data_IF_841513368408
#
_entry.id   IF_841513368408
#
_cell.length_a   1.000
_cell.length_b   1.000
_cell.length_c   1.000
_cell.angle_alpha   90.00
_cell.angle_beta   90.00
_cell.angle_gamma   90.00
#
_symmetry.space_group_name_H-M   'P 1'
#
loop_
_entity.id
_entity.type
_entity.pdbx_description
1 polymer ?
#
# COMPACT_ATOMS: atom_id res chain seq x y z
N UNK A 1 3.59 31.81 -1.51
CA UNK A 1 2.62 31.34 0.15
C UNK A 1 2.14 30.26 -0.39
N UNK A 2 2.50 29.26 0.54
CA UNK A 2 2.09 27.88 0.19
C UNK A 2 1.22 27.65 1.18
N UNK A 3 0.03 27.14 1.48
CA UNK A 3 -0.29 26.32 2.44
C UNK A 3 0.10 25.30 2.55
N UNK A 4 0.20 25.24 4.43
CA UNK A 4 0.95 23.71 4.76
C UNK A 4 -0.04 22.60 4.77
N UNK A 5 0.28 21.28 4.11
CA UNK A 5 -0.47 20.41 3.81
C UNK A 5 -1.12 19.36 4.42
N UNK A 6 -1.74 20.07 5.99
CA UNK A 6 -2.10 19.12 6.82
C UNK A 6 -2.66 20.52 8.05
N UNK A 7 -4.24 20.04 8.52
CA UNK A 7 -4.61 21.01 9.57
C UNK A 7 -4.38 20.51 10.70
N UNK A 8 -3.79 21.29 11.87
CA UNK A 8 -4.38 21.00 13.80
C UNK A 8 -2.91 20.38 14.05
N UNK A 9 -2.81 19.81 15.02
CA UNK A 9 -1.38 19.19 15.76
C UNK A 9 -0.38 18.76 14.75
N UNK A 10 -0.85 18.10 13.61
CA UNK A 10 0.11 17.12 12.77
C UNK A 10 0.78 18.44 11.87
N UNK A 11 0.14 19.26 11.92
CA UNK A 11 1.09 20.63 10.97
C UNK A 11 1.91 20.97 11.90
N UNK A 12 1.61 21.54 13.05
CA UNK A 12 3.39 21.87 13.85
C UNK A 12 4.21 20.85 13.62
N UNK A 13 4.02 19.28 13.60
CA UNK A 13 4.87 18.49 13.63
C UNK A 13 5.65 18.14 12.39
N UNK A 14 5.29 18.52 10.94
CA UNK A 14 5.63 18.77 9.83
C UNK A 14 6.75 19.98 9.39
N UNK A 15 5.75 21.29 10.21
CA UNK A 15 7.07 22.45 9.69
C UNK A 15 8.22 22.52 10.50
N UNK A 16 7.85 21.32 12.12
CA UNK A 16 9.06 21.14 12.24
C UNK A 16 10.42 20.70 12.13
N UNK A 17 9.59 19.73 11.21
CA UNK A 17 10.68 18.24 10.37
C UNK A 17 11.25 19.17 9.06
N UNK A 18 10.44 19.92 8.24
CA UNK A 18 10.80 20.96 7.64
C UNK A 18 11.76 21.97 7.91
N UNK A 19 11.91 22.57 8.73
CA UNK A 19 12.55 23.57 9.71
C UNK A 19 13.48 23.01 9.67
N UNK A 20 13.92 21.44 10.04
CA UNK A 20 14.71 20.47 10.60
C UNK A 20 15.74 20.32 8.99
N UNK A 21 14.80 19.89 8.49
CA UNK A 21 15.82 19.50 7.31
C UNK A 21 16.24 20.87 6.20
N UNK A 22 15.66 22.07 6.16
CA UNK A 22 16.14 23.37 5.74
C UNK A 22 17.36 24.16 6.24
N UNK A 23 16.95 24.19 8.06
CA UNK A 23 17.98 25.03 8.70
C UNK A 23 16.96 26.30 9.10
N UNK A 24 16.02 25.98 9.02
CA UNK A 24 15.42 27.23 9.18
C UNK A 24 14.21 27.01 10.52
N UNK A 25 13.91 28.48 11.44
CA UNK A 25 13.27 28.99 12.37
C UNK A 25 11.64 28.77 12.16
N UNK A 26 10.98 28.16 12.66
CA UNK A 26 9.77 28.22 12.72
C UNK A 26 9.05 29.34 13.35
N UNK A 27 8.52 30.07 12.79
CA UNK A 27 7.64 31.31 13.66
C UNK A 27 6.24 31.06 13.53
N UNK A 28 5.86 31.30 15.48
CA UNK A 28 5.11 30.80 15.61
C UNK A 28 4.41 31.94 16.67
N UNK A 29 3.50 32.63 16.59
CA UNK A 29 2.64 33.97 17.15
C UNK A 29 2.19 33.43 18.37
N UNK A 30 1.39 32.14 18.59
CA UNK A 30 0.75 31.83 19.68
C UNK A 30 2.39 31.84 21.07
N UNK A 31 3.52 31.64 20.24
CA UNK A 31 4.49 31.83 21.04
C UNK A 31 4.94 32.81 21.23
N UNK A 32 4.16 34.04 20.58
CA UNK A 32 4.75 35.56 21.20
C UNK A 32 6.11 35.89 20.17
N UNK A 33 6.38 35.51 18.95
CA UNK A 33 7.02 35.50 17.75
C UNK A 33 6.43 36.63 17.05
N UNK A 34 7.00 37.78 16.56
CA UNK A 34 6.09 38.32 15.80
C UNK A 34 7.35 38.66 14.10
N UNK A 35 6.17 38.45 13.43
CA UNK A 35 6.24 38.81 12.21
C UNK A 35 7.12 39.68 11.16
N UNK A 36 7.24 40.74 12.25
CA UNK A 36 7.70 42.18 12.08
C UNK A 36 9.25 42.10 12.37
N UNK A 37 9.90 41.39 13.23
CA UNK A 37 11.21 41.27 13.70
C UNK A 37 11.90 39.72 13.03
N UNK A 38 11.23 40.00 11.77
CA UNK A 38 12.12 38.59 10.81
C UNK A 38 13.25 38.90 10.52
N UNK A 39 14.58 38.35 10.94
CA UNK A 39 15.70 38.15 10.44
C UNK A 39 16.27 37.33 9.45
N UNK A 40 17.04 37.32 8.39
CA UNK A 40 17.11 36.55 7.30
C UNK A 40 17.65 35.31 8.01
N UNK A 41 18.23 34.80 9.10
CA UNK A 41 18.38 33.74 9.74
C UNK A 41 17.75 33.18 9.83
N UNK A 42 16.29 33.04 10.10
CA UNK A 42 15.30 32.44 9.51
C UNK A 42 14.53 31.56 8.97
N UNK A 43 15.48 32.65 7.76
CA UNK A 43 15.72 31.68 6.59
C UNK A 43 16.45 30.21 6.42
N UNK A 44 15.71 29.06 5.94
CA UNK A 44 16.35 28.21 5.77
C UNK A 44 16.90 28.15 4.48
N UNK A 45 17.45 27.19 3.72
CA UNK A 45 18.58 26.78 2.58
C UNK A 45 17.42 25.40 2.09
N UNK A 46 17.98 25.34 1.13
CA UNK A 46 17.64 24.01 0.00
C UNK A 46 18.40 24.33 -1.53
N UNK A 47 18.69 22.88 -2.04
CA UNK A 47 19.23 23.07 -3.45
C UNK A 47 18.04 23.39 -4.56
N UNK A 48 17.11 23.33 -4.56
CA UNK A 48 15.89 23.78 -5.27
C UNK A 48 14.11 22.82 -4.60
N UNK A 49 13.13 23.89 -4.69
CA UNK A 49 12.22 23.63 -4.74
C UNK A 49 11.44 23.65 -6.09
N UNK A 50 10.74 23.36 -5.61
CA UNK A 50 9.33 22.92 -7.06
C UNK A 50 7.81 22.78 -6.18
N UNK A 51 7.22 23.67 -6.71
CA UNK A 51 5.74 23.86 -6.01
C UNK A 51 4.65 23.70 -7.38
N UNK A 52 3.91 23.01 -7.00
CA UNK A 52 2.72 22.48 -8.00
C UNK A 52 1.07 22.86 -7.00
N UNK A 53 0.30 23.41 -7.90
CA UNK A 53 -0.92 23.20 -6.81
C UNK A 53 -1.04 22.22 -5.98
N UNK A 54 -0.84 21.15 -6.32
CA UNK A 54 -1.18 19.77 -5.71
C UNK A 54 0.17 19.43 -4.44
N UNK A 55 0.89 19.93 -5.07
CA UNK A 55 2.35 19.26 -4.18
C UNK A 55 3.96 20.46 -4.56
N UNK A 56 4.47 20.11 -2.98
CA UNK A 56 5.46 21.22 -3.18
C UNK A 56 7.02 19.80 -2.77
N UNK A 57 7.49 20.00 -3.89
CA UNK A 57 9.04 18.99 -3.04
C UNK A 57 10.51 19.90 -3.34
N UNK A 58 10.81 19.84 -1.77
CA UNK A 58 11.98 20.52 -1.35
C UNK A 58 12.94 19.54 -1.54
N UNK A 59 14.26 19.91 -2.35
CA UNK A 59 15.27 19.16 -2.76
C UNK A 59 16.96 19.74 -1.15
N UNK A 60 16.44 18.85 -0.39
CA UNK A 60 17.66 19.42 0.59
C UNK A 60 18.96 19.11 0.91
N UNK A 61 20.40 19.23 1.01
CA UNK A 61 21.42 18.85 0.94
C UNK A 61 21.66 17.76 2.10
N UNK A 62 22.69 16.88 2.24
CA UNK A 62 23.01 16.52 3.47
C UNK A 62 22.50 16.27 4.65
N UNK A 63 21.76 15.41 4.89
CA UNK A 63 21.56 15.30 6.46
C UNK A 63 22.09 15.73 7.35
N UNK A 64 21.84 16.88 8.41
CA UNK A 64 22.65 17.23 9.62
C UNK A 64 22.41 16.08 10.98
N UNK A 65 23.72 16.08 11.45
CA UNK A 65 23.84 15.31 12.78
C UNK A 65 22.45 15.23 13.51
N UNK A 66 21.76 16.42 13.69
CA UNK A 66 20.53 16.04 14.56
C UNK A 66 19.35 15.55 13.72
N UNK A 67 19.00 15.44 12.49
CA UNK A 67 18.08 14.92 11.42
C UNK A 67 18.31 12.95 11.36
N UNK A 68 20.09 12.61 11.68
CA UNK A 68 20.22 11.58 11.76
C UNK A 68 20.06 10.92 12.76
N UNK A 69 20.26 11.60 14.18
CA UNK A 69 19.63 10.75 15.08
C UNK A 69 18.59 10.84 15.70
N UNK A 70 17.42 11.95 15.18
CA UNK A 70 16.53 11.72 14.98
C UNK A 70 15.62 10.57 14.15
N UNK A 71 15.68 10.53 13.10
CA UNK A 71 16.02 9.14 12.28
C UNK A 71 16.21 8.19 12.58
N UNK A 72 17.19 7.91 13.67
CA UNK A 72 17.88 6.96 14.36
C UNK A 72 16.76 6.45 15.69
N UNK A 73 16.18 7.47 16.18
CA UNK A 73 15.06 7.45 17.14
C UNK A 73 13.80 6.47 16.92
N UNK A 74 13.39 7.23 15.80
CA UNK A 74 12.48 6.74 14.80
C UNK A 74 12.11 5.35 14.40
N UNK A 75 13.40 4.69 14.09
CA UNK A 75 13.48 3.51 13.99
C UNK A 75 13.81 2.57 14.60
N UNK A 76 14.29 3.13 16.42
CA UNK A 76 14.12 2.18 17.36
C UNK A 76 12.48 2.04 18.10
N UNK A 77 11.83 3.45 17.96
CA UNK A 77 10.34 3.55 18.21
C UNK A 77 9.64 2.75 17.54
N UNK A 78 9.66 2.64 16.26
CA UNK A 78 9.45 1.48 15.46
C UNK A 78 9.53 -0.20 15.27
N UNK A 79 10.33 -0.28 16.52
CA UNK A 79 10.81 -1.43 16.47
C UNK A 79 10.10 -2.07 17.58
N UNK A 80 9.43 -0.67 18.86
CA UNK A 80 8.88 -0.97 19.73
C UNK A 80 7.64 -1.64 19.31
N UNK A 81 6.46 -2.64 20.34
CA UNK A 81 4.74 -3.05 20.03
C UNK A 81 4.16 -1.35 19.80
N UNK A 82 3.95 -0.65 18.97
CA UNK A 82 2.89 0.63 19.35
C UNK A 82 1.85 0.54 18.61
N UNK A 83 0.61 0.85 18.96
CA UNK A 83 -0.63 1.12 18.35
C UNK A 83 -0.28 1.42 16.70
N UNK A 84 -0.93 0.51 15.68
CA UNK A 84 -1.25 0.57 14.50
C UNK A 84 -0.89 2.18 14.01
N UNK A 85 -1.45 2.97 14.47
CA UNK A 85 -2.13 4.62 13.93
C UNK A 85 -0.40 5.24 14.14
N UNK A 86 0.39 4.73 15.67
CA UNK A 86 1.25 5.34 15.90
C UNK A 86 2.39 5.26 15.02
N UNK A 87 2.64 3.73 14.54
CA UNK A 87 3.43 3.20 13.63
C UNK A 87 3.61 3.80 12.26
N UNK A 88 1.79 3.74 11.52
CA UNK A 88 1.76 4.93 10.49
C UNK A 88 2.29 6.22 10.35
N UNK A 89 1.82 6.89 11.68
CA UNK A 89 2.72 8.25 12.03
C UNK A 89 4.11 8.54 11.53
N UNK A 90 4.57 7.31 12.50
CA UNK A 90 6.49 7.06 12.69
C UNK A 90 6.93 7.00 11.24
N UNK A 91 6.67 6.03 10.41
CA UNK A 91 6.62 5.38 9.24
C UNK A 91 6.47 6.55 8.09
N UNK A 92 5.46 7.81 7.97
CA UNK A 92 5.37 8.82 7.74
C UNK A 92 6.38 9.86 7.24
N UNK A 93 6.89 9.51 9.12
CA UNK A 93 7.70 10.71 9.21
C UNK A 93 9.27 10.58 9.29
N UNK A 94 9.30 9.34 9.08
CA UNK A 94 10.50 8.60 8.86
C UNK A 94 10.54 8.62 7.44
N UNK A 95 10.15 8.81 6.30
CA UNK A 95 9.68 8.69 5.05
C UNK A 95 10.19 10.49 4.73
N UNK A 96 9.64 11.54 5.12
CA UNK A 96 9.89 13.05 5.15
C UNK A 96 11.44 13.35 5.62
N UNK A 97 11.53 12.62 6.76
CA UNK A 97 13.38 13.10 7.21
C UNK A 97 14.54 12.12 6.89
N UNK A 98 13.96 10.89 5.98
CA UNK A 98 15.22 10.42 5.18
C UNK A 98 15.46 10.64 3.92
N UNK A 99 14.55 12.19 3.25
CA UNK A 99 14.45 12.56 2.29
C UNK A 99 15.30 12.11 0.84
N UNK A 100 14.78 10.81 0.36
CA UNK A 100 14.25 9.66 -0.38
C UNK A 100 12.71 9.65 -1.03
N UNK A 101 12.88 10.60 -1.89
CA UNK A 101 11.45 10.69 -2.24
C UNK A 101 11.81 10.32 -3.78
N UNK A 102 11.51 9.23 -4.56
CA UNK A 102 11.44 8.61 -5.82
C UNK A 102 9.99 9.66 -6.70
N UNK A 103 10.03 10.25 -8.02
CA UNK A 103 9.05 10.90 -8.58
C UNK A 103 8.68 10.30 -10.28
N UNK A 104 7.62 9.09 -10.11
CA UNK A 104 7.73 8.56 -11.63
C UNK A 104 6.41 9.43 -11.91
N UNK A 105 7.13 9.95 -12.93
CA UNK A 105 6.04 10.48 -14.39
C UNK A 105 5.14 9.64 -15.32
N UNK A 106 4.01 10.22 -14.77
CA UNK A 106 2.97 9.34 -16.26
C UNK A 106 2.38 10.17 -17.21
N UNK A 107 2.23 9.80 -18.37
CA UNK A 107 1.67 10.28 -19.32
C UNK A 107 1.17 9.70 -20.56
N UNK A 108 -0.11 10.43 -21.16
CA UNK A 108 -0.28 9.62 -21.95
C UNK A 108 -1.37 10.58 -23.25
N UNK A 109 -1.77 9.91 -23.61
CA UNK A 109 -2.63 10.59 -25.03
C UNK A 109 -4.31 11.60 -24.69
N UNK A 110 -5.01 11.07 -24.00
CA UNK A 110 -5.82 11.12 -22.90
C UNK A 110 -5.79 11.00 -21.22
N UNK A 111 -6.70 11.80 -20.82
CA UNK A 111 -7.27 12.18 -19.69
C UNK A 111 -7.79 10.82 -18.98
N UNK A 112 -8.49 10.08 -19.51
CA UNK A 112 -9.04 8.63 -19.79
C UNK A 112 -7.74 7.28 -19.22
N UNK A 113 -6.81 7.60 -20.31
CA UNK A 113 -5.60 6.96 -19.97
C UNK A 113 -4.80 7.22 -19.21
N UNK A 114 -4.64 8.26 -19.05
CA UNK A 114 -3.89 9.23 -17.98
C UNK A 114 -4.34 8.49 -16.40
N UNK A 115 -5.24 8.40 -16.35
CA UNK A 115 -6.22 7.63 -15.17
C UNK A 115 -5.63 6.52 -15.01
N UNK A 116 -6.25 5.44 -15.60
CA UNK A 116 -5.82 4.20 -15.61
C UNK A 116 -4.59 4.05 -15.58
N UNK A 117 -3.44 4.55 -16.64
CA UNK A 117 -1.82 3.94 -16.10
C UNK A 117 -1.58 4.87 -14.79
N UNK A 118 -2.07 5.53 -14.34
CA UNK A 118 -1.71 6.39 -13.20
C UNK A 118 -2.26 5.25 -11.63
N UNK A 119 -3.68 4.71 -12.08
CA UNK A 119 -3.92 3.64 -11.33
C UNK A 119 -3.06 2.49 -11.21
N UNK A 120 -2.34 1.87 -12.69
CA UNK A 120 -2.26 0.81 -12.61
C UNK A 120 -0.40 0.78 -11.99
N UNK A 121 0.13 2.23 -12.14
CA UNK A 121 1.61 2.59 -11.76
C UNK A 121 1.34 2.91 -9.85
N UNK A 122 0.33 3.37 -9.34
CA UNK A 122 0.18 3.14 -8.07
C UNK A 122 -0.34 1.96 -7.54
N UNK A 123 -0.99 0.55 -8.13
CA UNK A 123 -1.30 -0.51 -8.20
C UNK A 123 0.77 -1.37 -7.75
N UNK A 124 1.29 -1.19 -9.02
CA UNK A 124 2.14 -1.19 -9.25
C UNK A 124 3.53 -1.17 -8.03
N UNK A 125 3.43 0.14 -7.68
CA UNK A 125 4.28 0.29 -6.60
C UNK A 125 3.90 -0.34 -5.19
N UNK A 126 2.27 -0.19 -5.09
CA UNK A 126 2.11 -1.01 -3.77
C UNK A 126 2.17 -2.28 -3.53
N UNK A 127 1.86 -3.13 -4.23
CA UNK A 127 2.47 -4.68 -4.70
C UNK A 127 4.24 -4.97 -4.57
N UNK A 128 5.35 -3.59 -4.73
CA UNK A 128 6.29 -4.02 -4.73
C UNK A 128 6.43 -3.52 -3.09
N UNK A 129 6.24 -3.07 -2.84
CA UNK A 129 6.51 -2.58 -1.45
C UNK A 129 5.92 -3.35 -0.43
N UNK A 130 4.92 -4.14 -0.99
CA UNK A 130 4.16 -5.44 0.16
C UNK A 130 5.54 -6.71 -0.50
N UNK A 131 5.70 -6.85 -1.80
CA UNK A 131 6.55 -8.00 -1.72
C UNK A 131 7.90 -7.46 -0.96
N UNK A 132 8.33 -6.24 -0.84
CA UNK A 132 9.81 -6.16 -0.67
C UNK A 132 9.32 -6.56 1.70
N UNK A 133 7.77 -6.35 1.95
CA UNK A 133 8.02 -6.16 3.23
C UNK A 133 7.79 -7.77 3.53
N UNK A 134 7.18 -8.52 3.00
CA UNK A 134 6.70 -9.84 3.80
C UNK A 134 7.11 -10.93 2.26
N UNK A 135 7.55 -10.06 1.24
CA UNK A 135 7.98 -12.03 -0.15
C UNK A 135 7.32 -11.83 -0.93
N UNK A 136 7.65 -12.80 -1.53
CA UNK A 136 6.35 -13.13 -2.60
C UNK A 136 5.98 -14.78 -2.18
N UNK A 137 5.12 -14.99 -3.37
CA UNK A 137 4.13 -16.19 -3.19
C UNK A 137 4.11 -16.64 -4.77
N UNK A 138 3.73 -17.98 -4.93
CA UNK A 138 3.01 -18.85 -6.26
C UNK A 138 1.97 -17.47 -6.60
N UNK A 139 1.59 -17.17 -7.79
CA UNK A 139 0.56 -16.20 -8.32
C UNK A 139 -0.52 -17.09 -8.74
N UNK A 140 -1.68 -16.48 -9.68
CA UNK A 140 -2.23 -16.98 -10.24
C UNK A 140 -3.49 -18.08 -9.36
N UNK A 141 -3.35 -17.53 -7.98
CA UNK A 141 -3.93 -18.35 -6.86
C UNK A 141 -3.38 -19.35 -6.33
N UNK A 142 -2.18 -20.33 -6.90
CA UNK A 142 -1.79 -21.57 -6.75
C UNK A 142 -1.17 -21.55 -5.10
N UNK A 143 -0.76 -20.26 -4.73
CA UNK A 143 -0.08 -20.28 -2.64
C UNK A 143 -1.67 -20.65 -2.52
N UNK A 144 -3.10 -19.86 -2.57
CA UNK A 144 -4.39 -20.38 -1.81
C UNK A 144 -4.39 -21.57 -2.04
N UNK A 145 -4.76 -22.44 -3.45
CA UNK A 145 -4.93 -23.70 -3.62
C UNK A 145 -3.76 -24.49 -3.04
N UNK A 146 -2.46 -24.39 -2.69
CA UNK A 146 -1.67 -25.18 -2.24
C UNK A 146 -2.37 -25.55 -0.95
N UNK A 147 -2.41 -24.35 -0.16
CA UNK A 147 -2.68 -24.04 1.27
C UNK A 147 -4.26 -25.01 1.80
N UNK A 148 -5.00 -24.67 0.77
CA UNK A 148 -6.15 -25.69 0.85
C UNK A 148 -5.73 -27.35 0.91
N UNK A 149 -4.99 -27.13 -0.25
CA UNK A 149 -4.26 -28.82 -0.16
C UNK A 149 -3.53 -29.59 0.83
N UNK A 150 -3.03 -28.56 1.38
CA UNK A 150 -1.87 -29.06 3.06
C UNK A 150 -2.36 -29.11 4.02
N UNK A 151 -3.14 -27.82 4.29
CA UNK A 151 -4.03 -28.21 5.72
C UNK A 151 -5.26 -29.20 5.82
N UNK A 152 -5.01 -29.42 7.19
CA UNK A 152 -5.93 -30.49 7.13
C UNK A 152 -7.00 -29.33 8.17
N UNK A 153 -8.25 -30.29 7.87
CA UNK A 153 -9.72 -29.36 8.64
C UNK A 153 -9.84 -29.88 9.63
N UNK A 154 -9.78 -29.74 11.17
CA UNK A 154 -10.38 -30.42 12.09
C UNK A 154 -11.96 -30.16 12.39
N UNK A 155 -12.47 -29.05 12.03
CA UNK A 155 -13.84 -29.04 11.94
C UNK A 155 -14.09 -28.38 10.59
N UNK A 156 -16.02 -28.12 10.76
CA UNK A 156 -16.80 -27.79 9.19
C UNK A 156 -16.72 -26.77 8.81
N UNK A 157 -16.05 -25.84 9.96
CA UNK A 157 -15.52 -24.49 9.45
C UNK A 157 -14.39 -24.20 8.42
N UNK A 158 -13.51 -24.73 9.36
CA UNK A 158 -12.49 -24.89 8.02
C UNK A 158 -12.36 -25.53 6.95
N UNK A 159 -13.10 -26.45 6.54
CA UNK A 159 -13.66 -27.21 5.80
C UNK A 159 -14.10 -26.26 4.74
N UNK A 160 -15.07 -25.45 5.33
CA UNK A 160 -15.94 -24.57 4.26
C UNK A 160 -14.92 -23.10 3.77
N UNK A 161 -13.99 -22.74 4.84
CA UNK A 161 -12.92 -21.96 4.61
C UNK A 161 -11.67 -22.56 3.22
N UNK A 162 -11.43 -24.04 3.62
CA UNK A 162 -10.05 -24.36 2.81
C UNK A 162 -10.79 -24.71 1.08
N UNK A 163 -12.13 -24.90 0.84
CA UNK A 163 -12.87 -24.83 -0.50
C UNK A 163 -12.99 -23.22 -0.83
N UNK A 164 -13.45 -22.38 0.08
CA UNK A 164 -13.63 -21.08 -0.59
C UNK A 164 -12.45 -20.53 -0.85
N UNK A 165 -11.01 -20.89 -0.56
CA UNK A 165 -10.21 -20.18 -0.90
C UNK A 165 -9.50 -20.58 -2.19
N UNK A 166 -9.77 -21.78 -2.82
CA UNK A 166 -10.11 -22.49 -4.22
C UNK A 166 -10.31 -21.53 -5.54
N UNK A 167 -11.06 -20.48 -5.10
CA UNK A 167 -11.85 -20.00 -5.84
C UNK A 167 -11.17 -18.92 -6.74
N UNK A 168 -10.44 -18.15 -6.13
CA UNK A 168 -9.35 -17.71 -7.37
C UNK A 168 -9.12 -17.93 -8.01
N UNK A 169 -8.00 -19.16 -7.75
CA UNK A 169 -7.63 -20.11 -8.85
C UNK A 169 -8.83 -20.54 -10.15
N UNK A 170 -9.93 -21.08 -9.44
CA UNK A 170 -11.19 -21.67 -10.21
C UNK A 170 -11.51 -20.86 -11.21
N UNK A 171 -11.84 -19.43 -10.99
CA UNK A 171 -12.21 -17.53 -11.17
C UNK A 171 -11.49 -17.69 -12.18
N UNK A 172 -9.81 -18.07 -12.34
CA UNK A 172 -8.87 -17.63 -12.82
C UNK A 172 -9.07 -18.98 -14.29
N UNK A 173 -9.33 -19.74 -14.17
CA UNK A 173 -9.30 -20.77 -15.05
C UNK A 173 -10.69 -20.61 -15.82
N UNK A 174 -11.74 -20.13 -15.24
CA UNK A 174 -13.10 -20.22 -16.13
C UNK A 174 -13.10 -18.97 -16.86
N UNK A 175 -12.32 -18.05 -16.27
CA UNK A 175 -12.32 -16.80 -17.06
C UNK A 175 -11.75 -16.87 -18.45
N UNK A 176 -10.10 -18.01 -18.49
CA UNK A 176 -9.90 -18.59 -19.62
C UNK A 176 -10.46 -19.74 -20.49
N UNK A 177 -11.79 -19.62 -20.05
CA UNK A 177 -12.26 -20.62 -20.81
C UNK A 177 -11.86 -22.14 -20.27
N UNK A 178 -11.13 -22.53 -19.20
CA UNK A 178 -10.74 -23.66 -19.06
C UNK A 178 -11.81 -24.37 -18.28
N UNK A 179 -12.13 -25.50 -17.97
CA UNK A 179 -12.68 -25.99 -16.63
C UNK A 179 -12.01 -26.96 -15.73
N UNK A 180 -12.27 -26.04 -14.88
CA UNK A 180 -11.51 -26.26 -13.49
C UNK A 180 -11.43 -28.17 -12.84
N UNK A 181 -12.99 -28.15 -13.10
CA UNK A 181 -12.67 -29.78 -12.92
C UNK A 181 -11.89 -30.73 -14.18
N UNK A 182 -11.66 -30.60 -15.21
CA UNK A 182 -10.82 -31.37 -15.89
C UNK A 182 -9.24 -31.49 -15.44
N UNK A 183 -8.34 -30.21 -14.31
CA UNK A 183 -7.34 -30.58 -14.33
C UNK A 183 -7.43 -31.14 -13.02
N UNK A 184 -6.99 -32.75 -13.07
CA UNK A 184 -6.59 -33.53 -12.10
C UNK A 184 -5.27 -32.70 -11.41
N UNK A 185 -5.68 -32.57 -10.29
CA UNK A 185 -4.84 -31.88 -9.18
C UNK A 185 -3.75 -32.83 -8.51
N UNK A 186 -3.16 -33.12 -9.43
CA UNK A 186 -1.79 -33.89 -8.45
C UNK A 186 -0.83 -32.81 -8.94
N UNK A 187 -0.95 -31.55 -8.16
CA UNK A 187 -0.17 -30.54 -8.11
C UNK A 187 0.99 -30.52 -7.22
N UNK A 188 2.50 -30.53 -7.34
CA UNK A 188 3.39 -30.05 -6.84
C UNK A 188 3.26 -28.43 -6.09
N UNK A 189 3.63 -28.27 -5.02
CA UNK A 189 3.93 -27.31 -4.31
C UNK A 189 4.60 -26.11 -5.85
N UNK A 190 3.28 -25.09 -6.05
CA UNK A 190 4.43 -23.81 -6.53
C UNK A 190 3.58 -23.91 -7.96
N UNK A 191 3.17 -25.41 -8.48
CA UNK A 191 2.96 -25.71 -9.90
C UNK A 191 1.52 -25.17 -10.12
N UNK A 192 1.81 -24.43 -11.21
CA UNK A 192 -0.04 -24.20 -11.89
C UNK A 192 0.06 -24.29 -13.51
N UNK A 193 -1.26 -24.14 -13.83
CA UNK A 193 -1.47 -23.53 -15.14
C UNK A 193 -0.94 -21.88 -15.83
N UNK A 194 -0.19 -22.09 -16.35
CA UNK A 194 0.13 -20.55 -17.04
C UNK A 194 -1.39 -20.42 -17.95
N UNK A 195 -2.18 -19.55 -18.16
CA UNK A 195 -3.73 -19.51 -18.69
C UNK A 195 -2.93 -19.01 -20.05
N UNK A 196 -1.87 -18.41 -19.75
CA UNK A 196 -1.42 -17.41 -21.63
C UNK A 196 -0.97 -18.94 -22.48
N UNK A 197 -0.09 -19.61 -22.22
CA UNK A 197 0.86 -20.42 -22.79
C UNK A 197 -0.05 -21.92 -23.00
N UNK A 198 -1.01 -22.10 -21.78
CA UNK A 198 -1.51 -23.52 -21.42
C UNK A 198 -0.72 -24.73 -20.68
N UNK A 199 0.26 -24.37 -20.45
CA UNK A 199 1.34 -24.89 -19.80
C UNK A 199 1.46 -24.87 -18.30
N UNK A 200 1.50 -26.11 -17.94
CA UNK A 200 2.38 -26.52 -16.19
C UNK A 200 3.57 -26.12 -15.74
N UNK A 201 3.08 -24.92 -15.22
CA UNK A 201 4.72 -24.54 -14.90
C UNK A 201 4.80 -23.88 -13.62
N UNK A 202 6.62 -23.83 -13.58
CA UNK A 202 6.70 -23.36 -11.79
C UNK A 202 6.16 -22.12 -11.54
N UNK A 203 5.58 -21.27 -10.83
CA UNK A 203 4.85 -20.35 -11.07
C UNK A 203 5.90 -18.74 -10.58
N UNK A 204 7.05 -18.98 -9.86
CA UNK A 204 7.54 -18.17 -9.27
C UNK A 204 8.83 -18.16 -10.31
N UNK A 205 9.20 -19.53 -10.88
CA UNK A 205 10.51 -19.04 -12.23
C UNK A 205 9.68 -18.52 -13.88
N UNK A 206 8.61 -18.57 -14.06
CA UNK A 206 7.89 -18.08 -14.84
C UNK A 206 7.58 -16.58 -14.25
N UNK A 207 8.02 -15.84 -13.12
CA UNK A 207 7.55 -15.10 -13.11
C UNK A 207 5.94 -14.51 -12.35
N UNK A 208 5.30 -15.68 -11.91
CA UNK A 208 4.24 -15.68 -11.97
C UNK A 208 3.83 -15.36 -10.60
N UNK A 209 3.94 -14.16 -9.88
CA UNK A 209 4.06 -14.18 -8.06
C UNK A 209 3.04 -13.34 -7.85
N UNK A 210 2.54 -13.21 -6.62
CA UNK A 210 1.68 -12.37 -6.21
C UNK A 210 2.77 -11.95 -4.32
N UNK A 211 2.62 -10.93 -4.09
CA UNK A 211 2.87 -10.70 -2.92
C UNK A 211 2.34 -11.01 -1.44
N UNK A 212 3.18 -11.90 -0.32
CA UNK A 212 2.26 -12.55 0.28
C UNK A 212 1.25 -11.31 1.29
N UNK A 213 1.78 -10.37 1.56
CA UNK A 213 1.22 -9.68 1.95
C UNK A 213 -0.22 -9.02 1.52
N UNK A 214 -0.57 -9.11 0.62
CA UNK A 214 -1.63 -8.75 -0.47
C UNK A 214 -2.29 -9.79 0.18
N UNK A 215 -2.45 -11.11 -0.58
CA UNK A 215 -2.91 -12.51 -0.22
C UNK A 215 -3.39 -12.90 1.51
N UNK A 216 -2.12 -12.54 2.17
CA UNK A 216 -3.26 -12.53 3.15
C UNK A 216 -3.61 -12.12 3.75
N UNK A 217 -3.70 -10.40 3.69
CA UNK A 217 -4.61 -9.10 3.82
C UNK A 217 -5.74 -9.37 3.09
N UNK A 218 -6.19 -9.81 1.93
CA UNK A 218 -7.34 -10.29 0.88
C UNK A 218 -8.03 -11.26 1.85
N UNK A 219 -7.36 -12.61 2.16
CA UNK A 219 -8.02 -13.28 2.71
C UNK A 219 -8.45 -13.06 4.01
N UNK A 220 -7.90 -12.25 5.18
CA UNK A 220 -8.53 -12.18 6.31
C UNK A 220 -9.64 -10.90 6.31
N UNK A 221 -9.74 -10.05 5.56
CA UNK A 221 -10.57 -9.33 5.26
C UNK A 221 -11.69 -9.95 4.70
N UNK A 222 -11.77 -10.71 3.62
CA UNK A 222 -12.55 -11.17 3.29
C UNK A 222 -13.68 -12.32 4.06
N UNK A 223 -12.74 -13.15 4.92
CA UNK A 223 -13.22 -13.73 6.20
C UNK A 223 -13.80 -12.76 7.02
N UNK A 224 -13.19 -11.64 7.48
CA UNK A 224 -14.02 -10.93 8.40
C UNK A 224 -15.54 -9.90 7.83
N UNK A 225 -15.39 -9.79 6.63
CA UNK A 225 -16.79 -9.76 6.03
C UNK A 225 -17.51 -10.87 6.10
N UNK A 226 -17.12 -11.96 5.24
CA UNK A 226 -18.28 -13.10 5.35
C UNK A 226 -18.93 -13.18 6.98
N UNK A 227 -18.21 -13.21 7.86
CA UNK A 227 -18.39 -13.50 9.03
C UNK A 227 -19.82 -12.07 9.75
N UNK A 228 -19.09 -11.15 9.15
CA UNK A 228 -20.11 -10.19 9.62
C UNK A 228 -21.81 -10.48 8.82
N UNK A 229 -21.38 -10.86 7.46
CA UNK A 229 -22.46 -11.32 7.25
C UNK A 229 -23.43 -12.51 7.57
N UNK A 230 -22.70 -13.54 7.44
CA UNK A 230 -23.12 -14.76 8.30
C UNK A 230 -23.86 -14.58 9.80
N UNK A 231 -23.17 -13.20 10.92
CA UNK A 231 -23.91 -12.67 11.90
C UNK A 231 -25.12 -12.35 11.75
N UNK A 232 -25.61 -11.89 10.41
CA UNK A 232 -26.86 -10.91 10.37
C UNK A 232 -28.00 -11.73 10.27
N UNK A 233 -29.21 -11.26 11.10
CA UNK A 233 -30.51 -11.84 11.05
C UNK A 233 -31.39 -11.55 9.46
N UNK A 234 -30.82 -9.94 9.08
CA UNK A 234 -31.02 -9.56 7.84
C UNK A 234 -30.62 -8.62 7.41
N UNK A 235 -30.72 -8.37 6.00
CA UNK A 235 -29.49 -7.71 4.59
C UNK A 235 -30.72 -6.81 3.95
N UNK A 236 -30.92 -5.65 4.15
CA UNK A 236 -31.44 -4.52 3.82
C UNK A 236 -30.29 -4.33 2.94
N UNK A 237 -30.44 -3.73 1.39
CA UNK A 237 -30.33 -3.00 0.36
C UNK A 237 -31.05 -2.37 -0.54
N UNK A 238 -31.30 -1.38 -1.05
CA UNK A 238 -31.78 -0.49 -2.06
C UNK A 238 -31.62 -1.56 -3.18
N UNK A 239 -32.59 -1.53 -4.34
CA UNK A 239 -32.32 -2.04 -5.61
C UNK A 239 -31.75 -0.68 -6.26
N UNK A 240 -30.79 -1.30 -7.02
CA UNK A 240 -30.45 -0.02 -7.89
C UNK A 240 -31.06 0.13 -8.97
N UNK A 241 -31.53 1.09 -9.70
CA UNK A 241 -32.38 2.13 -10.42
C UNK A 241 -31.97 1.74 -11.50
N UNK A 242 -32.04 0.91 -12.53
CA UNK A 242 -31.35 0.68 -13.54
C UNK A 242 -31.25 1.81 -14.74
N UNK A 243 -30.81 3.40 -14.41
CA UNK A 243 -30.99 4.38 -15.21
C UNK A 243 -30.68 4.30 -16.73
N UNK A 244 -30.44 2.77 -17.09
CA UNK A 244 -29.92 3.23 -19.02
C UNK A 244 -31.30 2.72 -19.68
N UNK A 245 -32.25 3.00 -19.04
CA UNK A 245 -33.76 2.55 -19.70
C UNK A 245 -34.36 4.16 -19.71
N UNK A 246 -33.79 5.47 -19.35
CA UNK A 246 -34.35 6.48 -19.07
C UNK A 246 -33.86 7.30 -20.68
#
# INVERSE_FOLDING_TARGET
VIDPPVYGLRRKEILNDLALLTNSTIINEDLGDDLNVIQVDYLGSCIKAVSTPDQTVIHVGEATEEVEKIISKIKQDLKKKNKAHIMLALELRLARLSARVAVVKVGANSAIELKEKTDRVEDAICATKAAIKEGIVPGGGIALLDASNFIKADNEGEKILLQAIQAPYKTILSNAGIDPGKLKNKQKIGIGLDVVTGNMVNMVESGIIDPLLVTKSALVNAASVATTILSTNCVINNMRIDESNR
#
